data_IF_086624521866
#
_entry.id   IF_086624521866
#
_cell.length_a   1.000
_cell.length_b   1.000
_cell.length_c   1.000
_cell.angle_alpha   90.00
_cell.angle_beta   90.00
_cell.angle_gamma   90.00
#
_symmetry.space_group_name_H-M   'P 1'
#
loop_
_entity.id
_entity.type
_entity.pdbx_description
1 polymer ?
#
# COMPACT_ATOMS: atom_id res chain seq x y z
N UNK A 1 10.70 -12.24 7.15
CA UNK A 1 9.73 -12.83 8.83
C UNK A 1 10.65 -13.95 9.53
N UNK A 2 11.49 -14.55 9.24
CA UNK A 2 12.26 -16.05 9.96
C UNK A 2 13.18 -15.66 10.60
N UNK A 3 14.20 -14.26 10.18
CA UNK A 3 15.02 -13.57 11.19
C UNK A 3 13.68 -13.21 12.56
N UNK A 4 13.05 -12.92 11.96
CA UNK A 4 12.25 -11.31 13.39
C UNK A 4 11.65 -12.63 14.35
N UNK A 5 10.97 -13.94 13.46
CA UNK A 5 10.64 -14.89 14.30
C UNK A 5 12.01 -15.51 15.50
N UNK A 6 13.17 -15.60 14.86
CA UNK A 6 14.18 -15.84 15.67
C UNK A 6 14.99 -15.14 16.79
N UNK A 7 14.17 -13.67 16.97
CA UNK A 7 14.07 -12.89 17.79
C UNK A 7 13.13 -12.55 18.79
N UNK A 8 11.94 -12.66 18.13
CA UNK A 8 10.71 -12.29 18.87
C UNK A 8 10.35 -13.53 19.18
N UNK A 9 10.76 -15.15 19.34
CA UNK A 9 9.95 -16.07 19.44
C UNK A 9 8.27 -16.14 18.46
N UNK A 10 8.13 -17.32 19.30
CA UNK A 10 6.40 -17.87 19.13
C UNK A 10 5.73 -17.36 18.94
N UNK A 11 5.76 -15.98 19.55
CA UNK A 11 4.62 -15.05 19.79
C UNK A 11 4.47 -14.33 19.32
N UNK A 12 5.60 -13.77 17.84
CA UNK A 12 5.70 -12.46 17.06
C UNK A 12 4.37 -12.75 16.27
N UNK A 13 3.29 -11.36 16.62
CA UNK A 13 2.55 -11.07 15.60
C UNK A 13 2.72 -9.82 14.26
N UNK A 14 2.84 -10.20 13.41
CA UNK A 14 2.52 -9.30 12.00
C UNK A 14 2.27 -8.83 11.42
N UNK A 15 2.13 -7.36 11.00
CA UNK A 15 1.06 -7.51 10.13
C UNK A 15 1.97 -6.89 8.96
N UNK A 16 1.21 -7.09 7.73
CA UNK A 16 1.61 -6.46 6.25
C UNK A 16 0.83 -5.80 5.63
N UNK A 17 0.75 -4.62 5.68
CA UNK A 17 -0.12 -4.23 4.49
C UNK A 17 0.09 -4.18 3.30
N UNK A 18 -0.63 -4.48 2.05
CA UNK A 18 -0.69 -5.02 1.04
C UNK A 18 -1.27 -3.78 0.16
N UNK A 19 -0.69 -3.42 -1.52
CA UNK A 19 -1.37 -2.66 -1.90
C UNK A 19 -1.87 -2.85 -3.77
N UNK A 20 -2.30 -2.48 -4.64
CA UNK A 20 -2.32 -2.86 -5.83
C UNK A 20 -1.36 -2.30 -6.70
N UNK A 21 -0.50 -3.31 -7.39
CA UNK A 21 0.54 -2.80 -8.08
C UNK A 21 0.52 -1.88 -9.07
N UNK A 22 -0.47 -2.08 -9.10
CA UNK A 22 -0.39 -0.40 -10.40
C UNK A 22 -0.63 1.24 -9.54
N UNK A 23 -1.15 0.57 -8.15
CA UNK A 23 -1.66 1.66 -7.83
C UNK A 23 -0.79 2.30 -7.01
N UNK A 24 0.39 1.50 -6.49
CA UNK A 24 1.58 1.51 -6.09
C UNK A 24 2.64 2.46 -7.08
N UNK A 25 2.64 2.38 -8.22
CA UNK A 25 3.25 2.73 -10.06
C UNK A 25 2.88 3.76 -9.56
N UNK A 26 1.80 4.38 -9.97
CA UNK A 26 0.74 5.54 -10.32
C UNK A 26 1.06 6.66 -8.78
N UNK A 27 1.38 5.70 -7.93
CA UNK A 27 1.78 6.73 -6.21
C UNK A 27 3.18 7.12 -6.43
N UNK A 28 3.65 6.26 -6.72
CA UNK A 28 5.32 6.06 -6.34
C UNK A 28 5.85 7.25 -7.48
N UNK A 29 5.38 7.48 -8.73
CA UNK A 29 5.52 8.39 -9.71
C UNK A 29 5.26 9.95 -9.13
N UNK A 30 3.85 9.61 -8.73
CA UNK A 30 2.81 11.32 -8.43
C UNK A 30 4.01 11.73 -6.74
N UNK A 31 4.55 10.53 -6.37
CA UNK A 31 5.41 11.19 -5.26
C UNK A 31 6.81 11.65 -5.16
N UNK A 32 7.40 10.66 -6.15
CA UNK A 32 8.58 11.09 -6.87
C UNK A 32 8.65 12.80 -7.90
N UNK A 33 7.65 13.12 -8.49
CA UNK A 33 7.51 14.06 -9.39
C UNK A 33 6.99 15.47 -8.17
N UNK A 34 6.20 15.15 -6.65
CA UNK A 34 5.68 16.31 -5.99
C UNK A 34 6.91 16.37 -4.74
N UNK A 35 7.77 15.42 -4.01
CA UNK A 35 8.68 15.44 -2.92
C UNK A 35 9.97 15.73 -3.93
N UNK A 36 10.68 16.23 -2.93
CA UNK A 36 12.50 16.32 -3.28
C UNK A 36 12.82 16.28 -1.91
N UNK A 37 12.84 14.70 -1.69
CA UNK A 37 13.66 14.03 -0.36
C UNK A 37 14.61 13.49 -1.08
N UNK A 38 15.37 13.24 -1.86
CA UNK A 38 16.49 12.94 -2.20
C UNK A 38 16.60 11.48 -2.28
N UNK A 39 15.48 10.40 -2.16
CA UNK A 39 15.25 9.33 -1.79
C UNK A 39 14.76 8.42 -3.13
N UNK A 40 14.10 8.84 -3.98
CA UNK A 40 14.58 8.02 -5.18
C UNK A 40 14.76 8.93 -6.37
N UNK A 41 14.05 8.10 -7.43
CA UNK A 41 14.73 8.51 -8.74
C UNK A 41 14.49 9.81 -9.47
N UNK A 42 14.55 10.62 -8.25
CA UNK A 42 13.39 11.85 -8.62
C UNK A 42 14.02 13.00 -10.06
N UNK A 43 15.55 13.41 -9.87
CA UNK A 43 15.81 14.25 -10.99
C UNK A 43 16.13 13.45 -12.09
N UNK A 44 16.00 12.14 -12.71
CA UNK A 44 16.16 11.84 -13.65
C UNK A 44 14.72 11.37 -14.25
N UNK A 45 13.20 10.81 -13.59
CA UNK A 45 12.27 10.87 -13.80
C UNK A 45 12.01 12.33 -13.99
N UNK A 46 11.85 13.44 -13.50
CA UNK A 46 11.48 14.70 -13.44
C UNK A 46 11.92 15.32 -14.87
N UNK A 47 13.06 14.62 -15.68
CA UNK A 47 13.07 15.39 -17.14
C UNK A 47 12.96 14.33 -17.74
N UNK A 48 11.99 13.56 -17.52
CA UNK A 48 11.32 12.83 -18.46
C UNK A 48 10.04 12.76 -18.93
N UNK A 49 9.09 12.39 -19.99
CA UNK A 49 7.62 12.64 -19.95
C UNK A 49 7.30 11.80 -18.85
N UNK A 50 5.84 11.79 -18.63
CA UNK A 50 4.95 11.03 -17.72
C UNK A 50 5.06 9.28 -18.36
N UNK A 51 5.21 9.19 -19.25
CA UNK A 51 5.17 7.19 -20.12
C UNK A 51 6.58 6.99 -19.32
N UNK A 52 7.67 7.90 -19.73
CA UNK A 52 8.80 7.11 -19.73
C UNK A 52 8.63 7.30 -18.17
N UNK A 53 8.73 8.21 -17.05
CA UNK A 53 8.91 8.60 -15.62
C UNK A 53 7.89 7.28 -15.09
N UNK A 54 6.81 6.97 -15.31
CA UNK A 54 5.65 5.69 -14.65
C UNK A 54 6.75 4.24 -14.95
N UNK A 55 7.04 4.58 -16.62
CA UNK A 55 8.09 2.75 -17.16
C UNK A 55 9.33 2.93 -15.87
N UNK A 56 9.91 3.99 -15.47
CA UNK A 56 11.00 3.77 -14.36
C UNK A 56 10.69 3.18 -13.37
N UNK A 57 9.44 3.95 -12.45
CA UNK A 57 8.59 3.83 -11.39
C UNK A 57 8.37 1.94 -11.49
N UNK A 58 7.56 1.59 -12.10
CA UNK A 58 7.15 0.55 -12.61
C UNK A 58 7.91 -0.77 -12.37
N UNK A 59 9.67 -0.36 -13.50
CA UNK A 59 10.65 -1.54 -13.51
C UNK A 59 10.65 -1.45 -11.78
N UNK A 60 11.29 -0.36 -10.95
CA UNK A 60 11.61 0.03 -9.85
C UNK A 60 10.50 -0.76 -8.84
N UNK A 61 9.36 -0.84 -9.18
CA UNK A 61 8.40 -1.46 -7.76
C UNK A 61 8.73 -3.06 -8.39
N UNK A 62 8.78 -3.43 -9.72
CA UNK A 62 8.81 -5.00 -9.76
C UNK A 62 9.83 -5.49 -9.95
N UNK A 63 11.40 -4.88 -9.91
CA UNK A 63 12.43 -5.25 -8.56
C UNK A 63 12.74 -5.68 -7.59
N UNK A 64 11.86 -4.46 -6.57
CA UNK A 64 12.77 -4.35 -5.67
C UNK A 64 11.44 -4.38 -4.47
N UNK A 65 10.56 -4.11 -5.20
CA UNK A 65 9.37 -3.58 -3.64
C UNK A 65 8.23 -4.98 -3.93
N UNK A 66 7.90 -5.23 -5.39
CA UNK A 66 6.49 -6.36 -5.69
C UNK A 66 6.64 -7.98 -5.03
N UNK A 67 8.45 -8.36 -5.81
CA UNK A 67 8.91 -9.51 -5.01
C UNK A 67 8.85 -9.91 -3.68
N UNK A 68 8.97 -9.00 -2.65
CA UNK A 68 9.23 -8.88 -0.83
C UNK A 68 7.58 -9.28 -0.42
N UNK A 69 6.62 -8.00 -1.12
CA UNK A 69 5.14 -8.07 -1.36
C UNK A 69 4.59 -9.34 -1.29
N UNK A 70 4.83 -9.72 -2.47
CA UNK A 70 4.45 -11.01 -2.38
C UNK A 70 4.88 -12.38 -1.79
N UNK A 71 5.99 -12.41 -1.46
CA UNK A 71 6.76 -13.39 -0.14
C UNK A 71 5.99 -13.14 0.75
N UNK A 72 5.77 -11.79 1.42
CA UNK A 72 5.22 -11.90 2.79
C UNK A 72 3.56 -12.11 2.88
N UNK A 73 3.17 -11.87 1.43
CA UNK A 73 1.86 -12.12 1.58
C UNK A 73 1.95 -13.87 1.41
N UNK A 74 2.36 -14.43 0.54
CA UNK A 74 2.26 -15.54 0.59
C UNK A 74 2.70 -16.05 1.74
N UNK A 75 3.54 -16.08 2.26
CA UNK A 75 3.61 -16.36 3.76
C UNK A 75 2.45 -15.89 4.66
N UNK A 76 1.98 -15.06 4.88
CA UNK A 76 0.40 -14.55 5.84
C UNK A 76 -0.49 -15.59 5.18
N UNK A 77 -0.84 -15.98 4.01
CA UNK A 77 -1.55 -17.49 3.86
C UNK A 77 -1.52 -18.92 4.31
N UNK A 78 0.31 -18.83 4.71
CA UNK A 78 0.59 -20.16 5.16
C UNK A 78 0.47 -20.12 7.11
N UNK A 79 0.51 -18.86 7.64
CA UNK A 79 0.71 -18.62 8.76
C UNK A 79 0.16 -17.41 9.37
N UNK A 80 -1.18 -17.65 10.73
CA UNK A 80 -1.90 -17.18 11.11
C UNK A 80 -1.52 -16.04 12.09
N UNK A 81 -0.04 -15.98 12.46
CA UNK A 81 0.27 -15.05 13.08
C UNK A 81 0.81 -13.77 12.34
N UNK A 82 0.71 -13.62 11.18
CA UNK A 82 1.23 -12.62 10.22
C UNK A 82 -0.65 -12.45 9.23
N UNK A 83 -1.00 -10.88 9.60
CA UNK A 83 -2.32 -10.25 9.24
C UNK A 83 -1.76 -9.73 8.35
N UNK A 84 -2.77 -10.15 6.91
CA UNK A 84 -2.59 -9.57 5.88
C UNK A 84 -3.52 -8.68 5.31
N UNK A 85 -3.22 -7.09 5.56
CA UNK A 85 -4.41 -6.06 4.91
C UNK A 85 -4.15 -5.48 3.80
N UNK A 86 -4.89 -4.62 3.00
CA UNK A 86 -4.94 -4.42 2.10
C UNK A 86 -5.72 -2.27 2.25
N UNK A 87 -4.47 -1.88 1.48
CA UNK A 87 -4.60 -0.52 1.46
C UNK A 87 -5.61 0.10 1.52
N UNK A 88 -6.40 -0.39 -0.04
CA UNK A 88 -7.15 -0.28 -0.28
C UNK A 88 -8.69 -0.05 0.90
N UNK A 89 -8.57 -0.86 1.43
CA UNK A 89 -9.53 -0.92 2.60
C UNK A 89 -9.63 0.05 3.74
N UNK A 90 -8.26 0.99 4.06
CA UNK A 90 -8.35 1.81 4.94
C UNK A 90 -8.89 2.56 3.84
N UNK A 91 -8.89 3.08 2.90
CA UNK A 91 -8.96 4.16 2.03
C UNK A 91 -10.36 4.25 1.70
N UNK A 92 -11.23 3.20 1.60
CA UNK A 92 -12.38 2.88 0.60
C UNK A 92 -13.38 3.63 0.99
N UNK A 93 -13.84 3.74 2.45
CA UNK A 93 -14.65 4.79 3.20
C UNK A 93 -14.44 4.22 4.53
N UNK A 94 -15.21 5.57 5.36
CA UNK A 94 -14.93 5.27 6.70
C UNK A 94 -15.32 4.01 7.36
N UNK A 95 -16.36 3.33 7.31
CA UNK A 95 -17.12 1.88 7.67
C UNK A 95 -15.66 0.44 7.35
N UNK A 96 -15.08 0.63 5.95
CA UNK A 96 -13.83 -0.46 5.50
C UNK A 96 -12.95 0.42 6.24
N UNK A 97 -12.79 1.64 6.74
CA UNK A 97 -11.19 1.97 7.83
C UNK A 97 -11.28 1.23 9.08
N UNK A 98 -12.95 1.48 9.79
CA UNK A 98 -12.95 1.10 11.14
C UNK A 98 -13.08 -0.37 11.15
N UNK A 99 -14.13 -1.30 10.19
CA UNK A 99 -13.70 -2.80 10.36
C UNK A 99 -11.63 -3.03 9.73
N UNK A 100 -10.62 -2.29 9.43
CA UNK A 100 -9.79 -2.85 8.93
C UNK A 100 -9.08 -2.49 10.51
N UNK A 101 -9.14 -1.57 10.95
CA UNK A 101 -8.36 -0.70 12.03
C UNK A 101 -8.63 -2.13 13.38
N UNK A 102 -10.41 -1.90 13.42
CA UNK A 102 -10.44 -3.65 14.43
C UNK A 102 -9.88 -4.64 14.50
N UNK A 103 -10.17 -5.15 12.99
CA UNK A 103 -8.86 -6.51 12.49
C UNK A 103 -7.48 -6.39 13.10
N UNK A 104 -6.95 -5.09 12.50
CA UNK A 104 -5.56 -4.86 12.81
C UNK A 104 -5.04 -4.87 14.64
N UNK A 105 -5.95 -4.01 15.54
CA UNK A 105 -5.81 -4.30 17.02
C UNK A 105 -6.13 -5.40 17.24
N UNK A 106 -7.45 -5.97 16.80
CA UNK A 106 -7.64 -7.48 17.25
C UNK A 106 -6.80 -8.41 17.10
N UNK A 107 -6.12 -8.37 16.01
CA UNK A 107 -4.72 -8.99 15.71
C UNK A 107 -3.50 -8.95 16.33
N UNK A 108 -3.13 -7.81 16.49
CA UNK A 108 -2.11 -7.11 17.48
C UNK A 108 -2.46 -7.65 19.43
N UNK A 109 -3.44 -7.23 19.66
CA UNK A 109 -3.38 -6.52 20.82
C UNK A 109 -4.62 -7.64 21.93
N UNK A 110 -5.39 -8.62 20.90
CA UNK A 110 -6.48 -9.40 21.49
C UNK A 110 -5.69 -10.39 21.78
N UNK A 111 -6.68 -10.35 23.01
CA UNK A 111 -5.89 -11.73 23.92
C UNK A 111 -5.28 -11.13 25.27
N UNK A 112 -4.85 -9.74 24.83
CA UNK A 112 -3.75 -8.80 25.59
C UNK A 112 -4.43 -7.68 26.65
N UNK A 113 -5.29 -7.53 25.98
CA UNK A 113 -6.19 -6.19 26.41
C UNK A 113 -7.42 -6.58 27.01
N UNK A 114 -7.90 -5.74 27.45
CA UNK A 114 -9.76 -5.86 27.76
C UNK A 114 -10.18 -5.35 26.51
N UNK A 115 -11.49 -5.75 25.79
CA UNK A 115 -12.00 -5.27 25.08
C UNK A 115 -12.63 -3.63 25.53
N UNK A 116 -12.59 -2.91 26.54
CA UNK A 116 -12.76 -1.84 26.32
C UNK A 116 -11.41 -0.87 26.09
N UNK A 117 -10.44 -1.71 26.30
CA UNK A 117 -8.99 -1.00 26.05
C UNK A 117 -9.05 -0.75 24.17
N UNK A 118 -9.33 -2.07 23.57
CA UNK A 118 -9.70 -2.53 22.58
C UNK A 118 -10.36 -1.17 21.49
N UNK A 119 -11.84 -0.94 22.36
CA UNK A 119 -12.48 0.53 22.00
C UNK A 119 -12.08 1.47 22.07
N UNK A 120 -11.25 1.96 23.06
CA UNK A 120 -10.61 3.47 23.04
C UNK A 120 -9.25 3.50 22.19
N UNK A 121 -8.88 2.45 21.91
CA UNK A 121 -7.96 2.47 20.99
C UNK A 121 -8.37 2.87 19.01
N UNK A 122 -9.44 1.72 18.96
CA UNK A 122 -10.25 2.24 17.87
C UNK A 122 -10.80 3.61 17.67
N UNK A 123 -11.76 4.17 18.19
CA UNK A 123 -12.12 5.33 19.03
C UNK A 123 -10.86 6.59 18.66
N UNK A 124 -9.44 6.14 18.75
CA UNK A 124 -8.67 7.43 18.88
C UNK A 124 -7.86 7.02 17.59
N UNK A 125 -7.86 5.81 16.44
CA UNK A 125 -7.54 5.57 15.25
C UNK A 125 -8.57 6.35 14.39
N UNK A 126 -9.87 6.72 14.76
CA UNK A 126 -10.97 7.67 13.89
C UNK A 126 -10.61 8.64 13.57
N UNK A 127 -9.40 9.34 14.26
CA UNK A 127 -8.78 10.82 13.99
C UNK A 127 -7.80 10.68 12.52
N UNK A 128 -7.51 9.48 12.13
CA UNK A 128 -6.74 9.11 11.31
C UNK A 128 -7.68 9.09 9.83
N UNK A 129 -8.86 8.66 10.32
CA UNK A 129 -9.34 8.22 8.41
C UNK A 129 -9.81 9.43 8.21
N UNK A 130 -9.21 9.56 6.43
CA UNK A 130 -8.92 10.64 5.52
C UNK A 130 -10.25 10.76 4.93
N UNK A 131 -11.35 9.97 5.05
CA UNK A 131 -12.42 9.82 4.75
C UNK A 131 -13.47 11.38 5.70
N UNK A 132 -13.09 10.74 7.34
CA UNK A 132 -14.06 11.47 7.84
C UNK A 132 -13.36 12.91 8.08
N UNK A 133 -11.88 12.86 7.71
CA UNK A 133 -11.23 14.35 8.37
C UNK A 133 -10.10 14.07 6.47
N UNK A 134 -10.87 14.96 5.77
CA UNK A 134 -10.13 14.64 4.52
C UNK A 134 -8.73 15.66 5.19
N UNK A 135 -7.98 15.22 4.58
CA UNK A 135 -6.35 16.89 4.28
C UNK A 135 -6.98 17.67 3.25
N UNK A 136 -6.66 19.09 4.03
CA UNK A 136 -7.40 19.93 2.71
C UNK A 136 -6.28 19.83 1.28
N UNK A 137 -6.81 20.13 0.49
CA UNK A 137 -5.75 20.27 -0.64
C UNK A 137 -5.00 21.78 -0.36
N UNK A 138 -3.46 21.11 -1.25
CA UNK A 138 -2.39 22.09 -0.95
C UNK A 138 -1.44 22.22 0.25
N UNK A 139 -2.11 20.91 1.28
CA UNK A 139 -0.74 20.52 2.35
C UNK A 139 0.55 19.82 1.36
N UNK A 140 1.53 20.37 1.48
CA UNK A 140 2.64 19.64 1.09
C UNK A 140 2.70 18.30 1.09
N UNK A 141 2.07 17.44 1.88
CA UNK A 141 2.15 16.37 1.08
C UNK A 141 1.08 15.27 0.45
N UNK A 142 0.47 16.09 0.49
CA UNK A 142 -1.23 15.65 -0.36
C UNK A 142 -0.50 16.12 -2.19
N UNK A 143 -0.34 15.11 -2.95
CA UNK A 143 -0.47 15.05 -4.35
C UNK A 143 -1.93 15.91 -5.17
N UNK A 144 -0.89 16.53 -6.07
CA UNK A 144 -2.16 17.33 -7.00
C UNK A 144 -3.00 16.38 -7.61
N UNK A 145 -4.60 16.60 -7.54
CA UNK A 145 -5.42 15.61 -8.31
C UNK A 145 -5.03 15.44 -9.57
N UNK A 146 -4.85 16.39 -10.49
CA UNK A 146 -4.94 16.30 -11.52
C UNK A 146 -3.28 15.65 -12.15
N UNK A 147 -2.22 15.70 -11.31
CA UNK A 147 -1.35 14.74 -11.60
C UNK A 147 -1.03 13.39 -11.37
N UNK A 148 -2.00 12.93 -10.39
CA UNK A 148 -2.86 11.58 -10.13
C UNK A 148 -3.28 11.16 -11.45
N UNK A 149 -4.33 12.03 -11.32
CA UNK A 149 -5.77 11.87 -13.21
C UNK A 149 -4.34 10.92 -14.11
N UNK A 150 -3.58 12.19 -14.64
CA UNK A 150 -2.60 12.00 -15.65
C UNK A 150 -1.73 10.84 -15.77
N UNK A 151 -1.24 10.47 -14.13
CA UNK A 151 -0.13 9.48 -14.08
C UNK A 151 -1.15 8.10 -14.29
N UNK A 152 -2.21 7.83 -14.21
CA UNK A 152 -3.47 7.33 -14.00
C UNK A 152 -3.53 6.78 -15.78
N UNK A 153 -4.17 7.73 -16.63
CA UNK A 153 -4.36 7.82 -17.81
C UNK A 153 -2.64 7.17 -18.36
N UNK A 154 -2.12 7.57 -18.43
CA UNK A 154 -0.71 7.45 -18.89
C UNK A 154 -0.12 5.71 -18.28
N UNK A 155 -0.78 4.96 -17.89
CA UNK A 155 -0.50 3.69 -17.42
C UNK A 155 -1.01 2.80 -18.66
N UNK A 156 -1.72 2.71 -18.81
CA UNK A 156 -2.53 2.42 -20.52
C UNK A 156 -0.92 2.46 -21.46
N UNK A 157 -0.27 3.31 -21.83
CA UNK A 157 0.67 3.94 -21.99
C UNK A 157 2.15 3.15 -21.85
N UNK A 158 2.25 2.30 -20.71
CA UNK A 158 3.42 1.22 -20.41
C UNK A 158 3.84 0.43 -21.05
N UNK A 159 4.84 0.12 -21.59
CA UNK A 159 5.69 -1.14 -22.20
C UNK A 159 4.34 -2.31 -22.09
N UNK A 160 4.51 -3.50 -22.77
CA UNK A 160 3.52 -4.37 -22.60
C UNK A 160 4.42 -5.55 -22.15
N UNK A 161 5.44 -5.45 -21.55
CA UNK A 161 5.97 -6.13 -20.59
C UNK A 161 5.98 -6.13 -19.38
N UNK A 162 5.86 -4.77 -18.83
CA UNK A 162 5.96 -4.22 -17.72
C UNK A 162 4.33 -4.17 -17.09
N UNK A 163 3.35 -3.86 -18.02
CA UNK A 163 2.40 -4.03 -17.88
C UNK A 163 1.53 -5.49 -17.46
N UNK A 164 2.03 -6.57 -18.00
CA UNK A 164 2.03 -8.26 -17.79
C UNK A 164 2.68 -8.38 -16.98
N UNK A 165 3.91 -7.95 -16.60
CA UNK A 165 4.07 -8.10 -15.05
C UNK A 165 3.42 -7.57 -14.13
N UNK A 166 3.11 -6.32 -13.96
CA UNK A 166 2.18 -5.60 -13.10
C UNK A 166 0.82 -6.68 -12.82
N UNK A 167 -0.18 -6.86 -13.88
CA UNK A 167 -1.23 -7.57 -13.93
C UNK A 167 -0.32 -9.13 -13.30
N UNK A 168 0.47 -10.07 -13.39
CA UNK A 168 0.89 -11.09 -12.95
C UNK A 168 1.19 -10.70 -11.16
N UNK A 169 1.55 -9.53 -10.92
CA UNK A 169 1.63 -9.42 -9.86
C UNK A 169 0.43 -9.05 -9.00
N UNK A 170 -0.42 -8.26 -9.32
CA UNK A 170 -2.08 -8.06 -8.97
C UNK A 170 -3.01 -9.37 -9.01
N UNK A 171 -2.35 -10.36 -9.83
CA UNK A 171 -3.34 -11.41 -9.86
C UNK A 171 -2.90 -12.10 -8.66
N UNK A 172 -1.37 -12.64 -8.38
CA UNK A 172 -0.61 -13.28 -7.24
C UNK A 172 -0.95 -12.76 -6.07
N UNK A 173 -1.51 -11.83 -6.05
CA UNK A 173 -1.92 -10.85 -4.60
C UNK A 173 -3.20 -10.75 -4.46
N UNK A 174 -4.02 -11.44 -5.28
CA UNK A 174 -5.40 -11.55 -4.91
C UNK A 174 -5.99 -10.28 -5.24
N UNK A 175 -5.80 -9.27 -6.49
CA UNK A 175 -6.22 -8.15 -7.00
C UNK A 175 -7.04 -8.29 -8.35
N UNK A 176 -6.57 -9.58 -8.74
CA UNK A 176 -7.51 -9.99 -10.15
C UNK A 176 -8.72 -10.29 -9.66
N UNK A 177 -9.29 -9.57 -11.15
CA UNK A 177 -10.65 -8.83 -11.30
C UNK A 177 -12.23 -9.32 -10.23
N UNK A 178 -12.67 -8.44 -9.72
CA UNK A 178 -13.94 -8.80 -9.11
C UNK A 178 -14.40 -8.14 -10.80
N UNK A 179 -14.69 -9.18 -11.51
CA UNK A 179 -15.40 -8.91 -12.94
C UNK A 179 -16.87 -8.05 -12.67
N UNK A 180 -16.76 -7.05 -13.45
CA UNK A 180 -17.72 -6.21 -13.36
C UNK A 180 -18.65 -6.79 -14.38
#
# INVERSE_FOLDING_TARGET
IENARKVAGKQLRAVQIIRDPMAMVVSGYVYDMHMDDGFHASRLMRKTGTSSGLAMEAEFQIKNVLPNMLRIYKSGLEHRDILVLRMEDFTKSSSSFDATVARLYNHTMGGLYSAEVLAKVRELAVKEDTHRYPTPEGHSWVSPKALKAQAQLAMESLPADLLRQLYVYRRELGYADIED
#
